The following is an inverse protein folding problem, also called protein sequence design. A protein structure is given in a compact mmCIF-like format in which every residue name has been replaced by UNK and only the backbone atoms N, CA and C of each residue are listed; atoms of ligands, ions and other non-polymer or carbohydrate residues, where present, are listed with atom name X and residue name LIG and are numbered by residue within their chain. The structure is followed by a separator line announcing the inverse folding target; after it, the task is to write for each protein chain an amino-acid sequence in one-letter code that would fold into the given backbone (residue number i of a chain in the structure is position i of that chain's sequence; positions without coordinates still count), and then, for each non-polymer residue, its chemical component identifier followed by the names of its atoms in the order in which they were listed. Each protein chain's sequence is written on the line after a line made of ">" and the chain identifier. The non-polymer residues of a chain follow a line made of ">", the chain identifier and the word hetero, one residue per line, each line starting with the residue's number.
data_IF_722281307543
#
_entry.id   IF_722281307543
#
_cell.length_a   1.000
_cell.length_b   1.000
_cell.length_c   1.000
_cell.angle_alpha   90.00
_cell.angle_beta   90.00
_cell.angle_gamma   90.00
#
_symmetry.space_group_name_H-M   'P 1'
#
loop_
_entity.id
_entity.type
_entity.pdbx_description
1 polymer ?
#
# COMPACT_ATOMS: atom_id res chain seq x y z
N UNK A 1 -8.23 -18.35 -19.08
CA UNK A 1 -9.65 -17.75 -18.16
C UNK A 1 -11.20 -18.49 -18.44
N UNK A 2 -11.99 -18.87 -17.77
CA UNK A 2 -13.27 -19.87 -17.78
C UNK A 2 -14.36 -18.79 -18.21
N UNK A 3 -15.26 -18.69 -19.14
CA UNK A 3 -16.08 -17.73 -19.91
C UNK A 3 -17.75 -19.29 -19.84
N UNK A 4 -18.47 -18.93 -18.94
CA UNK A 4 -19.90 -19.53 -19.30
C UNK A 4 -20.76 -19.14 -19.89
N UNK A 5 -21.49 -19.50 -20.86
CA UNK A 5 -22.29 -18.68 -21.99
C UNK A 5 -23.81 -19.50 -21.26
N UNK A 6 -24.75 -18.25 -22.15
CA UNK A 6 -26.04 -18.37 -21.70
C UNK A 6 -26.55 -19.64 -22.38
N UNK A 7 -27.31 -20.28 -21.75
CA UNK A 7 -27.93 -21.85 -22.12
C UNK A 7 -28.58 -21.99 -23.14
N UNK A 8 -29.47 -20.65 -24.19
CA UNK A 8 -29.88 -20.63 -25.51
C UNK A 8 -29.16 -19.46 -26.14
N UNK A 9 -27.86 -19.22 -26.13
CA UNK A 9 -26.96 -18.28 -26.95
C UNK A 9 -27.10 -19.16 -28.54
N UNK A 10 -27.53 -18.10 -29.40
CA UNK A 10 -27.87 -18.39 -30.94
C UNK A 10 -26.59 -18.92 -31.08
N UNK A 11 -26.11 -20.39 -31.98
CA UNK A 11 -24.82 -21.03 -32.35
C UNK A 11 -24.46 -20.31 -33.47
N UNK A 12 -24.95 -19.28 -34.24
CA UNK A 12 -23.86 -18.50 -34.59
C UNK A 12 -23.41 -17.49 -33.77
N UNK A 13 -23.76 -16.62 -33.15
CA UNK A 13 -23.02 -15.52 -32.37
C UNK A 13 -22.15 -16.12 -31.32
N UNK A 14 -22.22 -17.39 -30.96
CA UNK A 14 -21.33 -18.07 -30.73
C UNK A 14 -20.41 -18.42 -30.90
N UNK A 15 -19.77 -18.59 -32.31
CA UNK A 15 -18.94 -19.15 -32.86
C UNK A 15 -18.37 -18.04 -33.30
N UNK A 16 -19.45 -16.53 -33.78
CA UNK A 16 -18.11 -15.47 -33.71
C UNK A 16 -17.42 -15.17 -32.74
N UNK A 17 -18.12 -15.05 -31.66
CA UNK A 17 -17.50 -14.70 -30.49
C UNK A 17 -15.73 -15.71 -30.34
N UNK A 18 -16.24 -17.05 -30.72
CA UNK A 18 -14.99 -18.05 -30.54
C UNK A 18 -14.38 -17.53 -31.39
N UNK A 19 -14.23 -17.41 -32.77
CA UNK A 19 -13.44 -16.92 -34.02
C UNK A 19 -12.88 -15.61 -33.28
N UNK A 20 -13.61 -14.47 -32.35
CA UNK A 20 -12.83 -13.19 -32.35
C UNK A 20 -11.74 -13.34 -30.85
N UNK A 21 -12.03 -14.60 -29.92
CA UNK A 21 -11.40 -15.22 -29.03
C UNK A 21 -9.84 -16.05 -29.96
N UNK A 22 -10.14 -16.84 -30.90
CA UNK A 22 -9.12 -17.14 -31.62
C UNK A 22 -8.15 -16.58 -31.90
N UNK A 23 -8.60 -15.09 -32.98
CA UNK A 23 -8.22 -14.01 -34.01
C UNK A 23 -7.30 -13.28 -32.74
N UNK A 24 -7.58 -13.58 -31.24
CA UNK A 24 -6.83 -13.00 -30.10
C UNK A 24 -5.45 -13.89 -30.22
N UNK A 25 -5.38 -15.03 -30.58
CA UNK A 25 -3.99 -16.30 -30.74
C UNK A 25 -4.66 -16.78 -29.20
N UNK A 26 -5.83 -16.79 -28.89
CA UNK A 26 -6.28 -17.74 -27.76
C UNK A 26 -6.74 -19.07 -28.26
N UNK A 27 -6.18 -20.20 -27.58
CA UNK A 27 -7.41 -21.71 -27.65
C UNK A 27 -8.16 -21.82 -26.96
N UNK A 28 -9.40 -22.10 -27.78
CA UNK A 28 -10.70 -22.51 -26.75
C UNK A 28 -10.69 -23.89 -26.50
N UNK A 29 -10.89 -24.35 -25.50
CA UNK A 29 -11.19 -25.22 -25.26
C UNK A 29 -13.17 -25.57 -24.82
N UNK A 30 -13.93 -25.87 -25.62
CA UNK A 30 -15.38 -25.99 -25.45
C UNK A 30 -16.01 -27.37 -24.75
N UNK A 31 -16.69 -26.67 -23.93
CA UNK A 31 -17.22 -27.92 -23.00
C UNK A 31 -18.62 -27.38 -22.70
N UNK A 32 -19.42 -28.16 -23.85
CA UNK A 32 -21.20 -28.08 -23.95
C UNK A 32 -21.26 -29.36 -23.26
N UNK A 33 -22.20 -29.15 -21.69
CA UNK A 33 -22.98 -29.94 -20.71
C UNK A 33 -24.44 -30.08 -21.34
N UNK A 34 -24.99 -30.36 -20.19
CA UNK A 34 -26.31 -30.74 -20.07
C UNK A 34 -27.51 -29.57 -20.05
N UNK A 35 -26.83 -28.98 -18.91
CA UNK A 35 -27.11 -27.14 -18.15
C UNK A 35 -26.42 -26.45 -18.55
N UNK A 36 -24.91 -26.33 -18.81
CA UNK A 36 -24.02 -25.71 -19.30
C UNK A 36 -23.28 -25.54 -19.97
N UNK A 37 -23.25 -23.86 -20.63
CA UNK A 37 -22.06 -24.50 -21.80
C UNK A 37 -20.63 -23.27 -21.46
N UNK A 38 -19.44 -23.79 -21.22
CA UNK A 38 -18.35 -23.47 -20.56
C UNK A 38 -16.88 -23.14 -21.95
N UNK A 39 -16.38 -22.60 -21.89
CA UNK A 39 -15.35 -22.05 -22.56
C UNK A 39 -14.30 -21.73 -21.61
N UNK A 40 -13.46 -22.83 -22.06
CA UNK A 40 -11.80 -22.76 -21.40
C UNK A 40 -10.88 -21.94 -22.41
N UNK A 41 -10.31 -20.78 -21.55
CA UNK A 41 -9.37 -20.22 -22.80
C UNK A 41 -8.34 -20.65 -22.33
N UNK A 42 -7.18 -20.75 -22.55
CA UNK A 42 -5.87 -21.19 -22.90
C UNK A 42 -4.88 -20.15 -23.69
N UNK A 43 -3.72 -19.64 -23.61
CA UNK A 43 -3.05 -18.68 -23.41
C UNK A 43 -2.66 -17.54 -22.81
N UNK A 44 -2.20 -16.24 -23.22
CA UNK A 44 -2.17 -15.23 -22.44
C UNK A 44 -3.28 -14.13 -22.39
N UNK A 45 -4.08 -14.39 -21.34
CA UNK A 45 -5.70 -14.22 -20.93
C UNK A 45 -5.55 -12.66 -20.40
N UNK A 46 -4.08 -12.45 -20.13
CA UNK A 46 -3.99 -10.90 -18.94
C UNK A 46 -5.06 -9.60 -19.59
N UNK A 47 -4.32 -9.31 -21.26
CA UNK A 47 -5.03 -8.53 -22.14
C UNK A 47 -6.56 -8.33 -21.94
N UNK A 48 -7.61 -9.61 -21.73
CA UNK A 48 -8.55 -9.62 -22.21
C UNK A 48 -9.25 -9.21 -21.26
N UNK A 49 -9.93 -7.77 -21.13
CA UNK A 49 -10.85 -7.59 -19.81
C UNK A 49 -12.14 -7.87 -19.46
N UNK A 50 -12.37 -8.26 -18.43
CA UNK A 50 -13.50 -9.44 -17.93
C UNK A 50 -14.83 -8.56 -18.37
N UNK A 51 -15.03 -7.07 -18.26
CA UNK A 51 -15.88 -6.67 -19.06
C UNK A 51 -16.41 -6.20 -20.68
N UNK A 52 -15.16 -6.45 -21.05
CA UNK A 52 -15.16 -7.06 -22.64
C UNK A 52 -16.40 -8.13 -22.86
N UNK A 53 -15.65 -9.14 -22.32
CA UNK A 53 -16.12 -10.82 -22.33
C UNK A 53 -17.39 -10.60 -21.89
N UNK A 54 -17.68 -9.93 -20.93
CA UNK A 54 -19.35 -9.51 -20.38
C UNK A 54 -20.16 -9.18 -20.87
N UNK A 55 -19.53 -8.16 -21.96
CA UNK A 55 -20.53 -7.39 -22.66
C UNK A 55 -21.15 -7.79 -23.83
N UNK A 56 -20.31 -9.33 -23.93
CA UNK A 56 -21.04 -10.20 -25.29
C UNK A 56 -22.30 -10.68 -24.91
N UNK A 57 -23.23 -10.59 -25.84
CA UNK A 57 -24.68 -10.92 -25.56
C UNK A 57 -24.99 -12.34 -25.23
N UNK A 58 -23.72 -13.28 -25.70
CA UNK A 58 -24.21 -14.64 -25.80
C UNK A 58 -23.32 -14.64 -24.20
N UNK A 59 -22.17 -14.22 -23.19
CA UNK A 59 -21.98 -14.14 -22.04
C UNK A 59 -22.72 -14.16 -20.55
N UNK A 60 -22.79 -15.18 -20.03
CA UNK A 60 -23.58 -15.25 -18.58
C UNK A 60 -22.59 -14.66 -17.62
N UNK A 61 -21.63 -15.13 -17.42
CA UNK A 61 -20.14 -14.47 -16.94
C UNK A 61 -19.37 -15.15 -17.15
N UNK A 62 -17.69 -14.68 -16.57
CA UNK A 62 -16.68 -15.23 -16.65
C UNK A 62 -15.88 -14.98 -15.31
N UNK A 63 -14.77 -15.80 -15.52
CA UNK A 63 -13.54 -15.78 -14.40
C UNK A 63 -12.47 -15.88 -15.00
N UNK A 64 -11.42 -15.52 -14.19
CA UNK A 64 -9.89 -15.74 -14.53
C UNK A 64 -9.54 -17.03 -13.85
N UNK A 65 -8.58 -17.84 -13.95
CA UNK A 65 -8.21 -18.80 -13.75
C UNK A 65 -6.47 -18.33 -12.83
N UNK A 66 -6.33 -17.55 -13.62
CA UNK A 66 -4.50 -17.48 -13.08
C UNK A 66 -5.13 -15.48 -12.57
N UNK A 67 -3.86 -15.17 -11.54
CA UNK A 67 -3.85 -14.09 -11.20
C UNK A 67 -3.75 -12.56 -12.43
N UNK A 68 -4.06 -11.69 -11.98
CA UNK A 68 -3.84 -10.68 -13.15
C UNK A 68 -2.58 -9.82 -13.05
N UNK A 69 -1.75 -10.29 -11.90
CA UNK A 69 -0.62 -9.64 -11.28
C UNK A 69 0.46 -10.49 -11.69
N UNK A 70 1.48 -9.90 -12.08
CA UNK A 70 2.73 -11.22 -12.17
C UNK A 70 3.99 -10.58 -11.36
N UNK A 71 4.27 -9.32 -11.72
CA UNK A 71 5.60 -8.80 -10.98
C UNK A 71 5.30 -8.77 -10.00
N UNK A 72 4.78 -8.61 -9.05
CA UNK A 72 4.21 -8.74 -7.05
C UNK A 72 3.55 -9.93 -7.12
N UNK A 73 3.33 -10.92 -8.18
CA UNK A 73 3.12 -12.30 -7.61
C UNK A 73 4.03 -12.89 -6.91
N UNK A 74 3.95 -14.07 -5.99
CA UNK A 74 4.82 -14.77 -5.33
C UNK A 74 5.12 -15.78 -5.68
N UNK A 75 4.12 -16.38 -6.77
CA UNK A 75 4.48 -17.42 -7.70
C UNK A 75 5.44 -17.38 -8.63
N UNK A 76 5.85 -16.70 -8.97
CA UNK A 76 6.57 -16.11 -10.04
C UNK A 76 7.89 -15.17 -9.45
N UNK A 77 7.81 -14.40 -8.13
CA UNK A 77 8.94 -14.29 -7.75
C UNK A 77 8.91 -15.01 -6.15
N UNK A 78 9.20 -15.97 -5.87
CA UNK A 78 8.43 -17.17 -4.56
C UNK A 78 9.86 -16.45 -3.68
N UNK A 79 10.52 -15.61 -3.46
CA UNK A 79 11.40 -15.32 -2.46
C UNK A 79 10.81 -13.98 -2.09
N UNK A 80 11.04 -13.47 -0.72
CA UNK A 80 10.84 -12.25 0.25
C UNK A 80 11.72 -11.46 -0.52
N UNK A 81 10.90 -10.13 -1.42
CA UNK A 81 12.09 -8.84 -1.34
C UNK A 81 12.23 -8.11 -0.58
N UNK A 82 13.61 -7.46 -0.36
CA UNK A 82 14.15 -6.92 0.95
C UNK A 82 14.46 -5.33 0.25
N UNK A 83 13.22 -4.66 0.90
CA UNK A 83 13.28 -2.98 -0.08
C UNK A 83 14.63 -1.91 1.23
N UNK A 84 15.61 -1.87 0.55
CA UNK A 84 16.83 -1.20 1.13
C UNK A 84 16.49 0.48 0.57
N UNK A 85 15.93 1.58 1.98
CA UNK A 85 16.17 2.54 1.59
C UNK A 85 17.17 3.57 2.91
N UNK A 86 18.28 4.08 2.21
CA UNK A 86 19.54 4.45 2.65
C UNK A 86 19.88 3.48 3.62
N UNK A 87 19.97 1.65 3.49
CA UNK A 87 20.52 1.34 4.50
C UNK A 87 19.56 0.69 5.55
N UNK A 88 18.07 1.16 5.43
CA UNK A 88 17.14 0.35 6.48
C UNK A 88 16.27 -0.41 5.51
N UNK A 89 16.23 -1.81 6.19
CA UNK A 89 16.24 -3.33 5.39
C UNK A 89 14.76 -3.42 5.32
N UNK A 90 13.27 -3.33 4.42
CA UNK A 90 12.53 -3.84 5.11
C UNK A 90 11.63 -5.31 4.16
N UNK A 91 11.29 -5.98 4.91
CA UNK A 91 11.01 -7.51 4.60
C UNK A 91 11.92 -8.67 4.76
N UNK A 92 11.86 -9.86 4.12
CA UNK A 92 13.02 -10.72 4.07
C UNK A 92 13.74 -10.77 5.85
N UNK A 93 13.13 -11.13 6.67
CA UNK A 93 12.95 -11.10 8.14
C UNK A 93 13.41 -9.35 8.75
N UNK A 94 13.67 -8.03 7.73
CA UNK A 94 14.28 -7.19 8.73
C UNK A 94 12.77 -6.06 9.04
N UNK A 95 12.84 -5.55 10.18
CA UNK A 95 11.54 -4.95 10.62
C UNK A 95 11.93 -3.44 10.82
N UNK A 96 11.15 -2.41 9.78
CA UNK A 96 11.53 -1.20 10.21
C UNK A 96 10.34 -0.58 11.18
N UNK A 97 10.58 0.39 12.01
CA UNK A 97 9.20 1.86 12.30
C UNK A 97 9.47 2.46 11.99
N UNK A 98 8.50 3.33 10.66
CA UNK A 98 8.52 4.63 10.34
C UNK A 98 7.66 5.84 11.41
N UNK A 99 8.44 6.65 11.79
CA UNK A 99 7.68 7.11 13.13
C UNK A 99 7.92 8.81 12.95
N UNK A 100 7.18 9.60 13.02
CA UNK A 100 6.68 11.03 13.02
C UNK A 100 5.53 11.56 12.51
N UNK A 101 5.60 12.99 12.83
CA UNK A 101 4.31 13.89 12.91
C UNK A 101 3.53 13.59 11.16
N UNK A 102 2.06 14.03 11.75
CA UNK A 102 1.11 13.55 11.12
C UNK A 102 1.61 14.70 9.98
N UNK A 103 1.84 16.03 9.82
CA UNK A 103 2.31 17.16 9.07
C UNK A 103 3.45 18.13 9.93
N UNK A 104 4.38 18.49 9.02
CA UNK A 104 5.49 18.66 9.39
C UNK A 104 4.47 20.10 9.70
N UNK A 105 5.21 21.10 10.76
CA UNK A 105 4.06 22.13 11.55
C UNK A 105 5.34 23.71 11.64
N UNK A 106 6.36 23.36 12.29
CA UNK A 106 7.97 24.17 12.33
C UNK A 106 9.14 23.11 12.67
N UNK A 107 10.25 23.99 12.14
CA UNK A 107 11.18 23.55 12.63
C UNK A 107 11.67 22.48 13.56
N UNK A 108 11.32 23.50 14.78
CA UNK A 108 11.62 22.91 16.01
C UNK A 108 10.56 21.86 16.63
N UNK A 109 9.62 21.47 15.59
CA UNK A 109 8.33 20.31 16.14
C UNK A 109 9.29 19.08 15.15
N UNK A 110 9.06 19.73 14.17
CA UNK A 110 10.06 18.22 13.02
C UNK A 110 11.38 17.70 14.04
N UNK A 111 12.11 18.55 14.13
CA UNK A 111 13.27 18.69 14.76
C UNK A 111 13.62 17.40 16.09
N UNK A 112 12.62 18.06 17.11
CA UNK A 112 12.07 17.53 18.31
C UNK A 112 11.71 16.09 17.85
N UNK A 113 10.42 16.07 17.18
CA UNK A 113 10.34 14.55 17.16
C UNK A 113 10.93 13.81 16.26
N UNK A 114 11.54 13.96 15.63
CA UNK A 114 12.97 13.14 14.71
C UNK A 114 13.86 12.77 15.33
N UNK A 115 14.26 13.65 16.42
CA UNK A 115 15.46 12.74 17.26
C UNK A 115 14.27 12.19 18.53
N UNK A 116 13.17 12.07 19.15
CA UNK A 116 12.58 11.40 20.11
C UNK A 116 12.12 10.00 19.30
N UNK A 117 12.01 10.26 18.15
CA UNK A 117 11.40 8.54 17.80
C UNK A 117 12.69 8.21 16.90
N UNK A 118 13.45 8.53 16.90
CA UNK A 118 15.12 7.91 16.76
C UNK A 118 15.50 7.77 17.82
N UNK A 119 15.56 7.76 18.81
CA UNK A 119 16.15 7.69 19.92
C UNK A 119 15.66 6.47 20.36
N UNK A 120 13.92 6.24 20.28
CA UNK A 120 13.03 5.30 20.72
C UNK A 120 13.14 3.95 20.02
N UNK A 121 14.12 4.08 18.92
CA UNK A 121 13.96 3.34 17.80
C UNK A 121 13.59 3.11 16.69
N UNK A 122 12.92 3.99 16.10
CA UNK A 122 12.31 4.30 15.13
C UNK A 122 13.22 4.52 13.71
N UNK A 123 13.19 3.20 12.31
CA UNK A 123 14.32 3.21 11.67
C UNK A 123 14.71 4.50 10.95
N UNK A 124 13.23 4.79 10.06
CA UNK A 124 12.84 5.92 9.22
C UNK A 124 12.24 7.01 9.74
N UNK A 125 12.37 8.27 9.49
CA UNK A 125 11.20 9.47 10.10
C UNK A 125 10.09 10.08 8.78
N UNK A 126 9.13 10.34 9.20
CA UNK A 126 7.97 10.41 8.32
C UNK A 126 7.64 12.48 8.69
N UNK A 127 6.85 12.69 7.62
CA UNK A 127 6.14 13.92 8.17
C UNK A 127 5.45 14.35 6.35
N UNK A 128 4.32 14.77 6.72
CA UNK A 128 3.31 15.44 5.46
C UNK A 128 4.13 16.47 5.51
N UNK A 129 4.27 16.68 4.09
CA UNK A 129 4.68 17.77 3.78
C UNK A 129 3.30 18.85 2.89
N UNK A 130 2.89 17.59 2.35
CA UNK A 130 2.06 18.08 1.29
C UNK A 130 0.76 17.11 2.24
N UNK A 131 -0.72 18.44 2.49
CA UNK A 131 -2.06 16.95 2.93
C UNK A 131 -2.97 17.36 2.00
N UNK A 132 -3.83 15.94 1.64
CA UNK A 132 -4.94 15.83 1.37
C UNK A 132 -5.87 15.95 2.25
N UNK A 133 -6.81 17.81 2.20
CA UNK A 133 -7.78 17.26 3.14
C UNK A 133 -9.16 17.75 2.37
N UNK A 134 -10.04 17.50 3.07
CA UNK A 134 -11.42 17.41 2.54
C UNK A 134 -12.04 18.91 2.60
N UNK A 135 -11.62 19.20 3.60
CA UNK A 135 -12.41 21.14 4.06
C UNK A 135 -10.80 21.98 2.78
N UNK A 136 -11.45 22.74 2.22
CA UNK A 136 -10.14 23.71 1.76
C UNK A 136 -9.46 24.71 2.79
N UNK A 137 -10.40 24.60 3.47
CA UNK A 137 -9.91 25.81 5.09
C UNK A 137 -9.14 25.33 6.06
N UNK A 138 -8.97 23.60 5.75
CA UNK A 138 -7.87 23.14 6.64
C UNK A 138 -6.92 23.55 6.38
N UNK A 139 -5.15 23.00 7.30
CA UNK A 139 -4.31 23.42 7.04
C UNK A 139 -3.61 22.51 5.98
N UNK A 140 -3.01 22.94 4.64
CA UNK A 140 -2.60 22.00 3.59
C UNK A 140 -1.25 21.71 3.44
N UNK A 141 -0.40 21.87 4.35
CA UNK A 141 1.20 21.14 4.52
C UNK A 141 2.05 23.06 4.51
N UNK A 142 3.11 22.50 4.74
CA UNK A 142 4.35 23.54 4.21
C UNK A 142 4.72 23.56 2.96
N UNK A 143 4.26 22.50 2.33
CA UNK A 143 4.93 22.69 0.85
C UNK A 143 5.97 21.96 0.56
N UNK A 144 6.95 22.40 0.03
CA UNK A 144 8.22 22.73 -0.09
C UNK A 144 9.20 22.91 0.94
N UNK A 145 8.94 23.84 1.53
CA UNK A 145 9.21 24.40 2.66
C UNK A 145 9.19 23.42 3.65
N UNK A 146 8.13 22.68 4.06
CA UNK A 146 8.25 21.19 4.90
C UNK A 146 9.16 20.41 4.19
N UNK A 147 9.33 19.70 3.23
CA UNK A 147 10.01 18.93 2.78
C UNK A 147 11.74 19.93 2.96
N UNK A 148 12.17 21.19 2.75
CA UNK A 148 13.15 21.60 3.58
C UNK A 148 13.30 21.55 5.25
N UNK A 149 12.14 21.30 5.97
CA UNK A 149 12.54 21.26 7.18
C UNK A 149 12.92 19.73 7.63
N UNK A 150 12.01 18.55 6.80
CA UNK A 150 12.03 17.49 6.87
C UNK A 150 13.59 17.39 6.35
N UNK A 151 15.01 17.78 5.39
CA UNK A 151 16.27 17.42 5.55
C UNK A 151 16.90 18.02 6.33
N UNK A 152 16.50 18.98 6.91
CA UNK A 152 16.79 19.65 8.44
C UNK A 152 17.18 18.66 9.27
N UNK A 153 15.54 17.54 9.62
CA UNK A 153 15.76 16.77 10.82
C UNK A 153 15.92 15.65 10.30
N UNK A 154 16.62 14.96 9.03
CA UNK A 154 17.64 14.10 8.39
C UNK A 154 18.71 14.21 8.68
N UNK A 155 19.42 15.72 8.77
CA UNK A 155 20.67 16.36 9.20
C UNK A 155 20.66 16.08 10.70
N UNK A 156 20.01 16.09 11.50
CA UNK A 156 20.39 16.26 12.66
C UNK A 156 20.30 14.71 13.03
N UNK A 157 19.63 13.83 12.48
CA UNK A 157 19.59 12.41 13.68
C UNK A 157 20.11 11.37 12.26
N UNK A 158 20.32 11.60 10.94
CA UNK A 158 20.70 10.26 9.91
C UNK A 158 19.52 9.72 9.54
N UNK A 159 18.05 10.06 10.16
CA UNK A 159 17.42 9.04 9.70
C UNK A 159 17.15 9.18 8.91
N UNK A 160 16.85 8.07 7.43
CA UNK A 160 15.80 8.17 6.03
C UNK A 160 14.74 9.17 6.42
N UNK A 161 13.82 9.93 4.98
CA UNK A 161 13.17 10.65 5.27
C UNK A 161 11.92 9.71 4.63
N UNK A 162 10.67 9.75 5.00
CA UNK A 162 9.61 9.08 4.30
C UNK A 162 8.41 10.44 4.38
N UNK A 163 8.02 10.61 2.91
CA UNK A 163 6.81 11.90 2.61
C UNK A 163 5.68 11.60 1.64
N UNK A 164 4.84 12.05 1.32
CA UNK A 164 3.72 11.55 0.37
C UNK A 164 3.24 12.43 -0.71
N UNK A 165 3.80 11.87 -1.64
CA UNK A 165 3.43 12.71 -2.91
C UNK A 165 2.17 12.90 -3.32
N UNK A 166 1.72 13.88 -3.85
CA UNK A 166 0.03 14.03 -4.27
C UNK A 166 -0.08 14.39 -5.29
N UNK A 167 0.84 14.69 -6.26
CA UNK A 167 0.65 14.91 -7.85
C UNK A 167 1.90 14.80 -8.40
N UNK A 168 2.15 14.65 -10.00
CA UNK A 168 3.10 14.28 -10.40
C UNK A 168 3.93 15.82 -10.58
N UNK A 169 3.51 16.47 -10.63
CA UNK A 169 3.70 17.83 -10.53
C UNK A 169 5.13 18.67 -9.30
N UNK A 170 4.74 17.78 -8.62
CA UNK A 170 5.58 17.93 -7.17
C UNK A 170 6.97 16.55 -7.56
N UNK A 171 6.83 15.55 -8.11
CA UNK A 171 8.33 15.06 -8.41
C UNK A 171 9.60 15.39 -8.38
N UNK A 172 9.59 16.50 -8.83
CA UNK A 172 10.85 17.58 -9.14
C UNK A 172 11.75 17.79 -7.44
N UNK A 173 10.80 18.32 -6.47
CA UNK A 173 10.64 18.37 -5.43
C UNK A 173 11.03 17.18 -4.24
N UNK A 174 11.17 16.17 -4.82
CA UNK A 174 11.19 14.77 -4.02
C UNK A 174 12.70 14.45 -4.44
N UNK A 175 13.78 14.88 -5.19
CA UNK A 175 14.61 14.19 -5.14
C UNK A 175 15.67 13.69 -3.88
N UNK A 176 15.18 14.93 -3.00
CA UNK A 176 16.38 14.52 -1.19
C UNK A 176 14.99 13.61 -0.62
N UNK A 177 14.08 12.89 -0.93
CA UNK A 177 13.03 11.94 -0.34
C UNK A 177 13.57 10.44 -0.10
N UNK A 178 13.94 9.54 0.42
CA UNK A 178 14.19 8.51 0.38
C UNK A 178 12.97 7.20 0.24
N UNK A 179 12.19 7.69 0.60
CA UNK A 179 10.79 7.01 0.41
C UNK A 179 9.79 7.40 -0.10
N UNK A 180 9.04 7.29 -1.55
CA UNK A 180 8.22 8.21 -1.79
C UNK A 180 7.12 7.61 -1.20
N UNK A 181 5.93 7.91 -0.24
CA UNK A 181 4.64 7.41 0.22
C UNK A 181 3.65 8.07 -1.02
N UNK A 182 2.52 6.99 -1.64
CA UNK A 182 1.86 7.52 -2.42
C UNK A 182 0.74 6.97 -1.01
N UNK A 183 0.19 8.02 -1.01
CA UNK A 183 -1.22 8.09 -0.12
C UNK A 183 -2.57 6.71 -0.64
N UNK A 184 -3.71 6.66 0.89
CA UNK A 184 -4.59 5.82 0.47
C UNK A 184 -5.64 6.28 -0.51
N UNK A 185 -5.83 8.05 -0.71
CA UNK A 185 -7.03 8.36 -1.51
C UNK A 185 -5.67 8.56 -3.02
N UNK A 186 -4.85 8.35 -3.40
CA UNK A 186 -3.91 8.16 -4.55
C UNK A 186 -3.80 7.12 -4.81
N UNK A 187 -4.45 5.72 -4.29
CA UNK A 187 -3.80 4.39 -4.17
C UNK A 187 -4.35 4.04 -6.11
N UNK A 188 -5.66 4.58 -6.73
CA UNK A 188 -5.68 4.34 -8.13
C UNK A 188 -5.76 5.41 -8.99
N UNK A 189 -4.75 6.28 -8.64
CA UNK A 189 -4.82 7.31 -9.35
C UNK A 189 -3.22 7.22 -9.91
N UNK A 190 -3.60 6.46 -11.36
CA UNK A 190 -2.54 5.52 -12.03
C UNK A 190 -1.42 6.30 -13.08
N UNK A 191 -1.85 7.27 -13.45
CA UNK A 191 -0.93 8.44 -13.53
C UNK A 191 -0.16 8.91 -12.79
N UNK A 192 0.17 8.96 -11.54
CA UNK A 192 0.47 9.18 -10.36
C UNK A 192 1.55 8.12 -10.09
N UNK A 193 1.11 7.09 -10.31
CA UNK A 193 1.21 5.42 -9.78
C UNK A 193 2.47 5.43 -10.85
N UNK A 194 2.51 5.71 -12.32
CA UNK A 194 3.26 5.15 -13.13
C UNK A 194 4.44 6.28 -13.52
N UNK A 195 3.96 7.52 -12.69
CA UNK A 195 5.17 8.85 -12.97
C UNK A 195 6.53 8.16 -11.69
N UNK A 196 5.72 7.46 -10.39
CA UNK A 196 6.68 7.38 -9.06
C UNK A 196 7.26 6.32 -9.99
N UNK A 197 6.57 5.40 -10.13
CA UNK A 197 7.59 4.08 -11.08
C UNK A 197 8.07 4.30 -11.92
N UNK A 198 8.59 5.26 -12.65
CA UNK A 198 9.94 5.94 -13.58
C UNK A 198 10.73 6.69 -12.40
N UNK A 199 10.33 6.54 -11.49
CA UNK A 199 11.87 6.90 -10.49
C UNK A 199 13.14 5.84 -9.95
N UNK A 200 13.68 6.21 -9.94
CA UNK A 200 14.37 5.28 -9.05
C UNK A 200 14.18 5.34 -7.53
N UNK A 201 13.49 5.54 -6.30
CA UNK A 201 13.33 5.43 -5.02
C UNK A 201 12.57 4.36 -4.69
N UNK A 202 12.47 3.93 -3.81
CA UNK A 202 11.34 3.11 -3.00
C UNK A 202 9.93 3.83 -3.37
N UNK A 203 8.72 2.88 -3.31
CA UNK A 203 7.73 3.61 -2.95
C UNK A 203 7.05 2.89 -1.89
N UNK A 204 6.37 3.41 -1.07
CA UNK A 204 5.69 3.09 -0.27
C UNK A 204 4.11 3.53 -0.66
N UNK A 205 3.36 2.33 -1.17
CA UNK A 205 1.69 2.16 -1.45
C UNK A 205 0.96 1.84 -0.54
N UNK A 206 0.06 3.02 0.02
CA UNK A 206 -0.77 2.79 0.87
C UNK A 206 -2.09 2.05 0.24
N UNK A 207 -2.50 1.52 1.08
CA UNK A 207 -4.33 0.52 0.44
C UNK A 207 -5.20 1.80 0.25
N UNK A 208 -6.10 1.81 -0.64
CA UNK A 208 -7.19 2.70 -0.55
C UNK A 208 -8.70 2.17 0.60
N UNK A 209 -9.45 2.98 0.59
CA UNK A 209 -10.28 2.90 1.57
C UNK A 209 -11.57 1.92 0.99
N UNK A 210 -11.86 2.00 0.30
CA UNK A 210 -12.59 0.61 -0.41
C UNK A 210 -12.02 -0.11 -1.48
N UNK A 211 -10.84 -0.40 -1.42
CA UNK A 211 -10.09 -1.51 -2.29
C UNK A 211 -9.95 -2.76 -1.63
N UNK A 212 -10.49 -3.91 -3.04
CA UNK A 212 -9.66 -5.11 -2.30
C UNK A 212 -8.47 -5.82 -2.60
N UNK A 213 -8.00 -6.47 -1.44
CA UNK A 213 -6.68 -6.98 -1.73
C UNK A 213 -6.13 -6.99 -3.66
N UNK A 214 -6.33 -7.51 -4.32
CA UNK A 214 -6.41 -7.76 -5.59
C UNK A 214 -5.94 -6.36 -6.31
N UNK A 215 -7.09 -5.11 -5.96
CA UNK A 215 -6.86 -3.67 -6.75
C UNK A 215 -5.20 -3.00 -6.26
N UNK A 216 -5.10 -3.57 -4.58
CA UNK A 216 -4.28 -3.08 -4.05
C UNK A 216 -2.86 -3.62 -4.51
N UNK A 217 -3.04 -4.67 -5.06
CA UNK A 217 -1.68 -5.57 -5.44
C UNK A 217 -1.70 -5.04 -6.95
N UNK A 218 -2.36 -4.97 -8.17
CA UNK A 218 -3.11 -4.33 -8.99
C UNK A 218 -1.99 -3.00 -9.10
N UNK A 219 -2.57 -1.83 -7.93
CA UNK A 219 -1.88 -0.76 -7.63
C UNK A 219 -0.51 -0.46 -7.75
N UNK A 220 0.09 -1.71 -6.89
CA UNK A 220 1.47 -2.08 -7.10
C UNK A 220 1.83 -2.11 -8.30
N UNK A 221 1.24 -3.15 -9.33
CA UNK A 221 1.86 -3.78 -10.45
C UNK A 221 1.95 -2.88 -11.27
N UNK A 222 1.10 -1.43 -11.49
CA UNK A 222 1.41 0.24 -12.07
C UNK A 222 2.44 0.43 -11.95
N UNK A 223 2.89 0.34 -10.65
CA UNK A 223 4.54 0.77 -10.14
C UNK A 223 5.55 0.09 -10.90
N UNK A 224 5.70 -1.45 -10.58
CA UNK A 224 6.62 -2.13 -11.16
C UNK A 224 6.77 -2.53 -12.82
N UNK A 225 5.34 -2.02 -12.99
CA UNK A 225 5.29 -2.68 -14.54
C UNK A 225 6.26 -1.30 -15.54
N UNK A 226 6.35 0.01 -14.87
CA UNK A 226 7.32 0.80 -15.43
C UNK A 226 8.55 0.83 -15.00
N UNK A 227 9.30 -0.01 -14.29
CA UNK A 227 10.36 -0.26 -13.89
C UNK A 227 10.86 -0.35 -12.46
N UNK A 228 9.91 0.10 -11.30
CA UNK A 228 10.16 0.09 -9.99
C UNK A 228 9.85 -0.65 -9.58
N UNK A 229 10.60 -2.03 -9.43
CA UNK A 229 9.91 -2.84 -8.72
C UNK A 229 10.45 -2.70 -6.79
N UNK A 230 10.74 -1.71 -6.24
CA UNK A 230 10.70 -1.19 -4.91
C UNK A 230 9.54 -0.90 -4.71
N UNK A 231 8.89 -1.31 -4.07
CA UNK A 231 7.47 -1.31 -3.16
C UNK A 231 6.98 -1.77 -1.98
N UNK A 232 7.10 -0.86 -1.23
CA UNK A 232 6.81 -1.74 -0.10
C UNK A 232 4.85 -1.59 0.27
N UNK A 233 4.25 -2.38 0.77
CA UNK A 233 2.87 -2.09 0.68
C UNK A 233 2.46 -1.89 2.09
N UNK A 234 1.62 -0.78 2.23
CA UNK A 234 0.92 0.15 3.66
C UNK A 234 -0.64 -0.60 4.11
N UNK A 235 -0.86 -1.33 4.95
CA UNK A 235 -2.14 -1.94 5.16
C UNK A 235 -2.54 -0.56 5.96
N UNK A 236 -3.71 -0.29 5.97
CA UNK A 236 -4.00 1.31 6.70
C UNK A 236 -5.28 1.26 7.04
N UNK A 237 -6.34 0.35 6.93
CA UNK A 237 -7.52 -0.22 7.40
C UNK A 237 -8.80 0.40 6.02
N UNK A 238 -9.64 -0.13 5.86
CA UNK A 238 -10.95 -0.27 5.42
C UNK A 238 -12.08 0.36 5.56
N UNK A 239 -12.54 0.99 4.78
CA UNK A 239 -14.23 1.19 5.03
C UNK A 239 -15.47 0.46 5.08
N UNK A 240 -16.08 0.42 6.49
CA UNK A 240 -17.23 -0.61 6.52
C UNK A 240 -18.19 0.29 7.30
N UNK A 241 -18.89 -0.88 7.80
CA UNK A 241 -20.38 -0.35 8.43
C UNK A 241 -20.04 0.34 9.40
N UNK A 242 -19.17 -0.36 10.50
CA UNK A 242 -18.42 0.14 11.32
C UNK A 242 -18.55 1.57 11.83
N UNK A 243 -18.35 2.40 13.06
CA UNK A 243 -18.57 4.07 13.51
C UNK A 243 -17.91 4.49 14.24
N UNK A 244 -17.43 3.86 15.15
CA UNK A 244 -16.54 3.77 16.71
C UNK A 244 -15.22 3.97 15.92
N UNK A 245 -14.77 3.32 14.75
CA UNK A 245 -13.48 3.79 14.32
C UNK A 245 -13.30 4.51 12.89
N UNK A 246 -12.35 5.13 12.66
CA UNK A 246 -12.19 5.63 11.15
C UNK A 246 -12.40 4.74 9.87
N UNK A 247 -11.85 3.55 10.32
CA UNK A 247 -11.49 2.55 9.33
C UNK A 247 -11.17 1.29 10.23
N UNK A 248 -12.06 0.25 9.74
CA UNK A 248 -11.68 -1.09 10.26
C UNK A 248 -10.42 -1.86 9.76
N UNK A 249 -9.47 -1.79 10.70
CA UNK A 249 -7.90 -2.57 10.23
C UNK A 249 -8.11 -4.07 9.87
N UNK A 250 -7.39 -4.35 8.16
CA UNK A 250 -7.92 -6.07 7.97
C UNK A 250 -6.28 -6.12 8.48
N UNK A 251 -6.00 -6.80 9.74
CA UNK A 251 -4.87 -7.57 9.58
C UNK A 251 -4.75 -8.95 8.83
N UNK A 252 -6.28 -9.43 8.77
CA UNK A 252 -6.16 -11.37 7.73
C UNK A 252 -5.46 -10.42 6.37
N UNK A 253 -5.97 -9.46 6.28
CA UNK A 253 -5.62 -8.67 4.51
C UNK A 253 -3.32 -8.82 4.57
N UNK A 254 -2.80 -8.37 5.63
CA UNK A 254 -1.81 -9.01 6.06
C UNK A 254 -1.47 -10.20 5.98
N UNK A 255 -1.67 -10.74 6.65
CA UNK A 255 -1.09 -12.70 6.24
C UNK A 255 -1.75 -12.68 4.58
N UNK A 256 -2.69 -12.20 3.95
CA UNK A 256 -3.45 -12.71 3.05
C UNK A 256 -2.36 -11.97 1.83
N UNK A 257 -1.57 -11.08 2.25
CA UNK A 257 -0.80 -10.01 1.04
C UNK A 257 0.70 -10.77 0.87
N UNK A 258 0.89 -11.43 2.16
CA UNK A 258 2.12 -12.13 2.17
C UNK A 258 2.12 -13.48 1.51
N UNK A 259 1.03 -14.47 1.64
CA UNK A 259 0.86 -15.52 0.20
C UNK A 259 0.44 -15.09 -0.99
N UNK A 260 0.23 -13.76 -1.31
CA UNK A 260 -0.41 -13.27 -2.72
C UNK A 260 1.20 -12.65 -3.62
N UNK A 261 2.15 -11.95 -2.50
CA UNK A 261 3.07 -10.85 -2.91
C UNK A 261 4.39 -11.97 -1.51
N UNK A 262 5.69 -11.25 -2.68
CA UNK A 262 6.62 -11.16 -2.50
C UNK A 262 6.99 -9.88 -2.15
N UNK A 263 6.36 -8.90 -1.92
CA UNK A 263 6.53 -7.21 -1.72
C UNK A 263 6.75 -7.44 0.21
N UNK A 264 6.97 -6.38 1.05
CA UNK A 264 7.19 -6.05 2.06
C UNK A 264 5.93 -5.38 2.87
N UNK A 265 5.08 -6.06 3.43
CA UNK A 265 3.80 -5.21 4.28
C UNK A 265 4.10 -4.73 5.21
N UNK A 266 3.86 -3.27 5.65
CA UNK A 266 3.57 -2.61 6.84
C UNK A 266 2.37 -2.34 6.89
N UNK A 267 1.94 -1.73 8.39
CA UNK A 267 1.39 -1.27 8.99
C UNK A 267 0.49 0.28 9.66
N UNK A 268 -0.25 0.73 8.97
CA UNK A 268 -0.31 2.14 9.65
C UNK A 268 -1.51 2.10 11.00
N UNK A 269 -1.25 1.89 11.93
CA UNK A 269 -2.13 1.43 13.07
C UNK A 269 -3.13 2.72 13.43
N UNK A 270 -2.36 3.99 13.23
CA UNK A 270 -2.99 5.75 13.35
C UNK A 270 -3.81 5.89 12.62
N UNK A 271 -3.53 5.39 11.12
CA UNK A 271 -4.83 6.43 10.24
C UNK A 271 -5.77 5.12 10.30
N UNK A 272 -5.42 3.97 10.77
CA UNK A 272 -6.58 2.91 10.41
C UNK A 272 -7.81 3.18 11.28
N UNK A 273 -7.60 2.70 12.66
CA UNK A 273 -8.68 3.25 13.69
C UNK A 273 -8.66 4.71 13.75
N UNK A 274 -7.90 5.63 13.95
CA UNK A 274 -7.96 7.05 14.23
C UNK A 274 -7.86 7.59 15.65
N UNK A 275 -7.59 6.36 16.48
CA UNK A 275 -7.53 6.78 17.92
C UNK A 275 -5.95 6.51 18.54
N UNK A 276 -5.55 7.30 19.19
CA UNK A 276 -4.28 7.47 20.06
C UNK A 276 -3.98 6.18 20.95
N UNK A 277 -5.14 5.99 21.38
CA UNK A 277 -5.06 4.72 22.33
C UNK A 277 -5.02 3.30 21.87
N UNK A 278 -5.72 2.87 20.90
CA UNK A 278 -5.71 2.12 20.13
C UNK A 278 -4.43 1.44 19.27
N UNK A 279 -3.79 2.58 19.07
CA UNK A 279 -2.13 2.45 18.16
C UNK A 279 -1.44 1.36 18.77
N UNK A 280 -1.46 1.39 20.21
CA UNK A 280 -0.29 0.29 20.61
C UNK A 280 -0.98 -1.13 21.13
N UNK A 281 -2.14 -1.50 20.73
CA UNK A 281 -2.81 -2.57 20.48
C UNK A 281 -2.68 -3.03 19.24
N UNK A 282 -3.19 -1.96 17.81
CA UNK A 282 -3.37 -2.77 17.26
C UNK A 282 -1.34 -2.77 16.26
N UNK A 283 -0.49 -2.16 16.74
CA UNK A 283 0.92 -2.30 16.88
C UNK A 283 1.15 -4.02 16.93
N UNK A 284 1.11 -4.06 18.12
CA UNK A 284 1.64 -5.48 18.47
C UNK A 284 0.59 -6.55 17.90
N UNK A 285 -0.42 -6.43 17.52
CA UNK A 285 -1.47 -7.42 16.72
C UNK A 285 -0.56 -6.80 15.04
N UNK A 286 -0.33 -6.09 14.64
CA UNK A 286 0.20 -6.07 13.58
C UNK A 286 1.61 -6.81 13.45
N UNK A 287 2.30 -6.74 14.83
CA UNK A 287 3.81 -7.20 14.53
C UNK A 287 3.59 -9.08 14.35
N UNK A 288 2.62 -9.39 15.18
CA UNK A 288 1.94 -10.55 15.73
C UNK A 288 1.36 -11.42 14.26
N UNK A 289 0.61 -10.50 13.23
CA UNK A 289 0.17 -10.92 12.20
C UNK A 289 1.10 -11.15 11.27
N UNK A 290 2.29 -10.92 11.26
CA UNK A 290 3.46 -11.14 10.24
C UNK A 290 3.99 -9.78 9.76
N UNK A 291 3.54 -8.18 10.14
CA UNK A 291 3.78 -7.48 9.11
C UNK A 291 4.88 -7.25 8.98
N UNK A 292 5.87 -6.35 8.21
CA UNK A 292 7.51 -6.29 7.92
C UNK A 292 8.03 -4.67 8.65
N UNK A 293 6.84 -3.86 9.02
CA UNK A 293 7.09 -2.59 10.00
C UNK A 293 5.34 -2.11 9.88
N UNK A 294 6.10 -0.94 10.89
CA UNK A 294 4.55 -0.13 11.12
C UNK A 294 5.34 1.23 10.99
N UNK A 295 4.01 2.12 10.56
CA UNK A 295 4.00 3.40 10.52
C UNK A 295 2.89 4.29 11.81
N UNK A 296 3.77 4.99 12.43
CA UNK A 296 3.18 5.58 13.61
C UNK A 296 3.21 7.03 13.79
N UNK A 297 2.10 7.58 14.14
CA UNK A 297 2.13 8.66 13.87
C UNK A 297 2.37 9.65 15.71
N UNK A 298 3.53 10.28 15.78
CA UNK A 298 3.80 11.10 17.21
C UNK A 298 4.13 12.14 16.92
N UNK A 299 3.56 12.83 17.67
CA UNK A 299 3.61 14.53 17.98
C UNK A 299 3.75 14.80 19.39
N UNK A 300 4.85 16.13 19.17
CA UNK A 300 5.18 16.61 20.22
C UNK A 300 4.52 16.94 21.49
N UNK A 301 2.99 17.34 20.71
CA UNK A 301 2.05 18.38 21.48
C UNK A 301 0.47 17.90 20.75
N UNK A 302 0.22 16.21 20.51
CA UNK A 302 -1.07 16.39 20.43
C UNK A 302 -2.44 16.64 20.08
N UNK A 303 -2.34 17.57 21.16
CA UNK A 303 -3.79 18.45 21.59
C UNK A 303 -3.55 19.64 20.93
N UNK A 304 -2.47 20.10 20.63
CA UNK A 304 -2.23 21.41 20.07
C UNK A 304 -1.70 21.26 18.06
N UNK A 305 -1.84 19.65 17.60
CA UNK A 305 -1.59 19.16 16.29
C UNK A 305 -2.47 20.32 15.13
N UNK A 306 -2.03 20.55 14.22
CA UNK A 306 -2.78 20.97 12.84
C UNK A 306 -3.24 20.61 12.28
N UNK A 307 -3.53 18.93 12.44
CA UNK A 307 -3.80 17.64 11.85
C UNK A 307 -3.67 16.64 12.89
N UNK A 308 -4.49 15.61 12.91
CA UNK A 308 -4.28 14.16 13.35
C UNK A 308 -4.01 14.24 14.75
N UNK A 309 -3.81 14.95 15.91
CA UNK A 309 -3.90 15.02 17.01
C UNK A 309 -4.44 13.85 17.49
N UNK A 310 -5.81 13.34 17.39
CA UNK A 310 -6.21 11.97 17.93
C UNK A 310 -5.78 11.07 18.06
N UNK A 311 -5.28 10.75 16.73
CA UNK A 311 -4.63 9.53 16.49
C UNK A 311 -2.73 9.36 16.89
N UNK A 312 -2.51 11.15 17.12
CA UNK A 312 -0.91 10.66 17.08
C UNK A 312 -0.70 10.52 18.96
N UNK A 313 0.34 9.47 18.82
CA UNK A 313 0.87 9.30 20.05
C UNK A 313 1.76 10.40 20.47
N UNK A 314 2.20 10.77 22.09
CA UNK A 314 3.00 11.59 22.50
C UNK A 314 4.53 10.79 22.28
N UNK A 315 5.51 11.32 22.58
CA UNK A 315 7.07 10.73 22.44
C UNK A 315 7.15 9.58 23.41
N UNK A 316 6.34 9.65 24.96
CA UNK A 316 7.09 9.19 25.90
C UNK A 316 5.96 7.75 25.39
N UNK A 317 4.50 7.74 25.16
CA UNK A 317 3.74 6.50 24.60
C UNK A 317 4.87 5.82 23.62
N UNK A 318 5.01 6.23 22.55
CA UNK A 318 5.75 5.86 21.73
C UNK A 318 7.67 5.14 22.14
N UNK A 319 7.84 5.76 22.97
CA UNK A 319 9.01 5.00 24.02
C UNK A 319 8.68 3.60 24.26
N UNK A 320 7.37 4.24 25.11
CA UNK A 320 6.85 3.23 25.38
C UNK A 320 6.59 1.53 25.06
N UNK A 321 5.41 1.85 23.94
CA UNK A 321 5.53 1.17 22.82
C UNK A 321 6.50 0.29 22.41
N UNK A 322 7.95 0.75 21.94
CA UNK A 322 8.82 0.56 21.56
C UNK A 322 9.61 -0.28 22.16
N UNK A 323 9.83 -0.24 23.34
CA UNK A 323 10.14 -0.92 24.24
C UNK A 323 9.34 -2.81 24.36
N UNK A 324 8.42 -2.61 23.67
CA UNK A 324 7.62 -4.10 23.76
C UNK A 324 7.68 -4.35 22.85
N UNK A 325 7.59 -3.54 21.08
CA UNK A 325 7.61 -3.92 19.72
C UNK A 325 9.02 -4.51 19.57
N UNK A 326 10.59 -4.13 20.84
CA UNK A 326 11.31 -4.66 20.53
C UNK A 326 11.33 -6.21 20.39
N UNK A 327 11.16 -5.77 21.63
CA UNK A 327 11.25 -7.82 21.99
C UNK A 327 10.01 -8.44 21.32
N UNK A 328 8.98 -8.49 20.35
CA UNK A 328 7.66 -8.84 19.91
C UNK A 328 8.35 -9.22 18.54
N UNK A 329 8.90 -8.22 18.12
CA UNK A 329 9.88 -8.55 16.89
C UNK A 329 10.83 -10.07 16.69
N UNK A 330 11.74 -9.54 17.87
CA UNK A 330 12.81 -10.95 18.11
C UNK A 330 11.70 -12.20 18.44
N UNK A 331 10.87 -12.41 19.74
CA UNK A 331 9.94 -13.35 19.85
C UNK A 331 9.57 -13.87 18.68
N UNK A 332 9.23 -13.19 17.72
CA UNK A 332 8.77 -13.54 16.11
C UNK A 332 10.05 -13.84 14.85
N UNK A 333 10.98 -14.03 15.70
CA UNK A 333 11.80 -14.46 14.89
C UNK A 333 12.33 -13.16 13.91
N UNK A 334 12.33 -11.99 13.78
CA UNK A 334 12.58 -11.02 12.76
C UNK A 334 13.50 -10.25 13.51
N UNK A 335 14.16 -9.11 12.56
CA UNK A 335 15.39 -8.68 13.22
C UNK A 335 14.82 -6.62 12.81
N UNK A 336 14.62 -6.12 14.19
CA UNK A 336 14.51 -4.34 14.00
C UNK A 336 16.10 -4.00 13.43
N UNK A 337 15.67 -2.92 12.23
CA UNK A 337 16.33 -2.01 11.97
C UNK A 337 17.30 -1.08 13.36
#
# INVERSE_FOLDING_TARGET
>A
MIIVLKQDAPDVQVREFCHELEDMGLQINDSKGSDTHILGLIGDTKAIAESWVLANPVVETCRRVSEPYKKANRKFHPDDSVIDVEGVKIGGGNFAVIAGPCSIESEEQITYCAQRVKAAGASLLRGGAFKPRTSPYSFQGMRSEGLDLLKLARRATGSPIVTEIMNTEHLPLFENVDLIQVGARNMQNFELLKAVGRQKKPVLLKRGLANTLEEFVMSAEYIMAEGNENVILCERGIRTFETSMRNTLDLAGVVMLHKMTHLPVVVDPSHACGHAWMVPELAKAAVAAGADGLMIEVHNNPAKAKCDGAQSLTPDQFDELMQFIGKEVEFFGKKMN
#
